data_IF_816548173205
#
_entry.id   IF_816548173205
#
_cell.length_a   1.000
_cell.length_b   1.000
_cell.length_c   1.000
_cell.angle_alpha   90.00
_cell.angle_beta   90.00
_cell.angle_gamma   90.00
#
_symmetry.space_group_name_H-M   'P 1'
#
loop_
_entity.id
_entity.type
_entity.pdbx_description
1 polymer ?
#
# COMPACT_ATOMS: atom_id res chain seq x y z
N UNK A 1 -16.55 70.09 46.87
CA UNK A 1 -15.84 68.19 47.18
C UNK A 1 -16.27 67.52 46.10
N UNK A 2 -15.29 67.01 45.57
CA UNK A 2 -15.41 66.54 43.79
C UNK A 2 -16.10 64.83 44.47
N UNK A 3 -16.85 64.52 43.53
CA UNK A 3 -17.11 62.67 43.15
C UNK A 3 -16.81 62.77 41.81
N UNK A 4 -15.70 62.03 41.75
CA UNK A 4 -14.97 61.09 39.84
C UNK A 4 -15.28 59.80 39.90
N UNK A 5 -15.81 59.65 38.78
CA UNK A 5 -15.87 58.58 37.50
C UNK A 5 -15.65 57.05 37.53
N UNK A 6 -16.58 56.83 36.60
CA UNK A 6 -16.07 55.47 36.06
C UNK A 6 -17.42 54.18 35.39
N UNK A 7 -17.84 53.57 34.41
CA UNK A 7 -16.87 53.20 33.74
C UNK A 7 -17.85 52.84 32.36
N UNK A 8 -16.95 53.12 31.34
CA UNK A 8 -17.88 51.94 29.88
C UNK A 8 -17.40 50.78 29.90
N UNK A 9 -18.24 49.89 29.10
CA UNK A 9 -17.67 48.82 28.47
C UNK A 9 -18.41 47.34 29.08
N UNK A 10 -19.17 46.85 27.76
CA UNK A 10 -19.43 45.52 26.87
C UNK A 10 -19.42 45.51 26.38
N UNK A 11 -18.72 44.91 25.42
CA UNK A 11 -18.95 44.28 23.92
C UNK A 11 -18.11 43.36 23.56
N UNK A 12 -18.69 42.67 22.86
CA UNK A 12 -18.00 41.18 22.10
C UNK A 12 -17.17 40.53 22.95
N UNK A 13 -18.62 38.91 23.10
CA UNK A 13 -17.79 37.47 23.19
C UNK A 13 -18.66 36.53 22.48
N UNK A 14 -18.30 36.34 21.47
CA UNK A 14 -18.99 35.55 20.40
C UNK A 14 -18.65 34.83 19.68
N UNK A 15 -17.60 34.37 19.25
CA UNK A 15 -16.77 34.14 18.00
C UNK A 15 -15.57 33.14 17.82
N UNK A 16 -15.82 31.92 18.91
CA UNK A 16 -14.64 31.14 18.94
C UNK A 16 -15.08 29.61 19.01
N UNK A 17 -16.39 29.31 17.89
CA UNK A 17 -16.68 28.28 18.22
C UNK A 17 -17.04 26.89 16.73
N UNK A 18 -15.76 27.41 15.66
CA UNK A 18 -15.91 26.71 14.34
C UNK A 18 -14.18 26.03 13.90
N UNK A 19 -13.02 25.99 14.66
CA UNK A 19 -11.84 25.53 14.30
C UNK A 19 -11.43 24.31 14.95
N UNK A 20 -12.43 22.98 14.94
CA UNK A 20 -11.69 21.78 14.80
C UNK A 20 -11.66 20.86 13.81
N UNK A 21 -11.81 21.05 12.47
CA UNK A 21 -12.08 20.50 11.60
C UNK A 21 -10.88 20.52 10.70
N UNK A 22 -9.94 21.18 10.31
CA UNK A 22 -8.81 21.24 9.94
C UNK A 22 -7.61 20.80 9.93
N UNK A 23 -7.47 20.27 11.42
CA UNK A 23 -6.06 19.21 11.64
C UNK A 23 -6.35 17.73 11.79
N UNK A 24 -7.37 17.56 11.61
CA UNK A 24 -8.06 16.17 11.03
C UNK A 24 -7.27 15.28 9.74
N UNK A 25 -7.69 16.22 8.72
CA UNK A 25 -7.21 16.42 7.56
C UNK A 25 -6.22 16.41 7.03
N UNK A 26 -5.36 17.05 7.68
CA UNK A 26 -3.67 17.19 7.64
C UNK A 26 -2.67 15.87 8.70
N UNK A 27 -3.58 15.39 9.65
CA UNK A 27 -3.09 13.87 10.24
C UNK A 27 -3.08 13.03 9.14
N UNK A 28 -4.65 12.95 8.37
CA UNK A 28 -4.32 11.76 7.43
C UNK A 28 -3.78 11.97 6.02
N UNK A 29 -3.29 12.71 5.94
CA UNK A 29 -2.24 12.98 4.45
C UNK A 29 -0.87 12.53 4.83
N UNK A 30 -0.46 12.83 6.07
CA UNK A 30 0.61 12.46 6.75
C UNK A 30 1.28 10.67 6.85
N UNK A 31 -0.28 10.74 7.69
CA UNK A 31 -0.25 9.04 7.64
C UNK A 31 -0.77 8.21 6.78
N UNK A 32 -1.56 8.61 5.97
CA UNK A 32 -1.53 8.20 4.55
C UNK A 32 -0.09 8.04 3.45
N UNK A 33 1.14 8.86 3.78
CA UNK A 33 1.87 8.78 2.95
C UNK A 33 3.10 8.32 3.58
N UNK A 34 2.65 8.06 5.46
CA UNK A 34 3.69 7.29 5.77
C UNK A 34 3.16 5.55 5.38
N UNK A 35 1.65 5.14 5.60
CA UNK A 35 1.68 4.19 5.24
C UNK A 35 2.01 3.39 3.84
N UNK A 36 1.56 4.65 2.80
CA UNK A 36 2.20 4.30 1.59
C UNK A 36 3.76 3.85 1.47
N UNK A 37 4.82 4.66 2.28
CA UNK A 37 5.80 4.24 2.08
C UNK A 37 6.09 2.76 2.80
N UNK A 38 5.59 2.13 3.82
CA UNK A 38 5.63 1.44 4.28
C UNK A 38 5.11 0.16 3.26
N UNK A 39 3.83 0.37 2.74
CA UNK A 39 3.65 -0.80 1.81
C UNK A 39 4.32 -0.63 0.59
N UNK A 40 4.75 0.50 0.37
CA UNK A 40 5.87 0.13 -0.92
C UNK A 40 7.21 -0.68 -0.42
N UNK A 41 7.31 -0.83 1.24
CA UNK A 41 8.31 -1.50 1.34
C UNK A 41 8.10 -2.82 1.48
N UNK A 42 6.89 -3.50 2.06
CA UNK A 42 6.43 -4.73 1.96
C UNK A 42 6.54 -5.62 0.52
N UNK A 43 5.95 -4.36 -0.55
CA UNK A 43 5.40 -4.62 -1.88
C UNK A 43 6.28 -4.19 -2.91
N UNK A 44 7.69 -4.63 -2.84
CA UNK A 44 8.22 -3.55 -3.52
C UNK A 44 8.41 -3.78 -4.99
N UNK A 45 6.56 -3.83 -5.81
CA UNK A 45 6.11 -4.18 -7.10
C UNK A 45 7.11 -2.76 -7.98
N UNK A 46 6.98 -1.98 -7.15
CA UNK A 46 7.49 -0.63 -8.14
C UNK A 46 8.97 -0.62 -8.95
N UNK A 47 9.98 -1.22 -8.07
CA UNK A 47 11.06 -2.02 -8.73
C UNK A 47 10.92 -3.43 -9.70
N UNK A 48 10.38 -3.92 -9.42
CA UNK A 48 9.89 -5.01 -10.55
C UNK A 48 9.43 -4.25 -11.70
N UNK A 49 8.21 -3.40 -11.77
CA UNK A 49 8.10 -2.85 -12.90
C UNK A 49 8.97 -2.18 -13.69
N UNK A 50 9.68 -1.40 -13.01
CA UNK A 50 10.79 -0.65 -13.77
C UNK A 50 12.03 -1.50 -13.99
N UNK A 51 12.40 -2.59 -13.85
CA UNK A 51 13.12 -3.35 -14.06
C UNK A 51 12.65 -3.97 -15.94
N UNK A 52 11.22 -4.22 -15.28
CA UNK A 52 10.53 -5.28 -16.52
C UNK A 52 10.49 -4.10 -17.97
N UNK A 53 10.41 -2.70 -17.45
CA UNK A 53 10.18 -1.56 -18.33
C UNK A 53 11.10 -1.77 -19.13
N UNK A 54 12.30 -1.98 -18.33
CA UNK A 54 13.97 -1.22 -19.41
C UNK A 54 14.35 -2.82 -19.48
N UNK A 55 13.51 -3.97 -19.31
CA UNK A 55 14.61 -5.13 -20.03
C UNK A 55 13.72 -5.28 -21.18
N UNK A 56 12.03 -4.41 -21.89
CA UNK A 56 11.33 -4.58 -22.88
C UNK A 56 10.53 -3.37 -23.27
N UNK A 57 10.85 -2.80 -24.15
CA UNK A 57 10.28 -1.56 -24.84
C UNK A 57 9.00 -1.74 -24.99
N UNK A 58 8.34 -3.21 -25.45
CA UNK A 58 7.07 -3.61 -25.89
C UNK A 58 6.35 -3.72 -24.32
N UNK A 59 7.24 -3.44 -23.08
CA UNK A 59 6.24 -4.38 -21.90
C UNK A 59 5.24 -2.90 -21.66
N UNK A 60 4.40 -2.76 -21.23
CA UNK A 60 3.39 -4.26 -20.50
C UNK A 60 3.20 -5.01 -21.90
N UNK A 61 2.91 -4.77 -23.03
CA UNK A 61 2.13 -5.13 -23.69
C UNK A 61 2.35 -6.07 -24.63
N UNK A 62 4.05 -6.73 -24.86
CA UNK A 62 4.92 -7.98 -25.29
C UNK A 62 4.12 -8.27 -26.21
N UNK A 63 4.47 -8.21 -27.94
CA UNK A 63 3.84 -8.82 -28.44
C UNK A 63 2.55 -8.02 -29.15
N UNK A 64 2.17 -7.03 -28.61
CA UNK A 64 0.94 -6.13 -28.36
C UNK A 64 0.95 -4.57 -28.54
N UNK A 65 2.27 -4.29 -28.60
CA UNK A 65 2.30 -2.86 -28.32
C UNK A 65 1.88 -1.97 -29.94
N UNK A 66 1.74 -3.03 -30.94
CA UNK A 66 1.51 -2.25 -31.91
C UNK A 66 -0.25 -1.94 -31.87
N UNK A 67 -1.15 -2.84 -31.11
CA UNK A 67 -2.44 -2.19 -30.79
C UNK A 67 -3.10 -1.20 -29.98
N UNK A 68 -1.93 -0.16 -29.48
CA UNK A 68 -1.98 0.69 -29.03
C UNK A 68 -1.37 2.00 -29.48
N UNK A 69 -1.73 2.81 -29.29
CA UNK A 69 -1.15 4.52 -29.81
C UNK A 69 -0.05 4.86 -28.78
N UNK A 70 1.49 5.14 -29.82
CA UNK A 70 2.97 5.53 -28.39
C UNK A 70 2.39 6.47 -27.42
N UNK A 71 1.39 7.33 -27.07
CA UNK A 71 1.02 7.45 -26.09
C UNK A 71 0.17 6.91 -25.09
N UNK A 72 -0.75 5.81 -25.54
CA UNK A 72 -1.34 4.99 -24.95
C UNK A 72 -0.04 3.81 -23.98
N UNK A 73 0.63 3.81 -24.55
CA UNK A 73 1.83 2.61 -24.24
C UNK A 73 2.65 3.91 -23.30
N UNK A 74 3.05 4.80 -23.79
CA UNK A 74 4.19 6.05 -23.04
C UNK A 74 2.97 6.12 -21.49
N UNK A 75 1.93 6.30 -21.26
CA UNK A 75 1.10 6.29 -20.11
C UNK A 75 0.89 4.86 -19.63
N UNK A 76 0.60 3.64 -19.99
CA UNK A 76 1.05 2.52 -19.37
C UNK A 76 1.96 2.05 -18.35
N UNK A 77 3.15 2.44 -19.50
CA UNK A 77 4.49 2.63 -18.85
C UNK A 77 5.15 3.32 -17.11
N UNK A 78 4.15 4.89 -17.66
CA UNK A 78 4.18 5.67 -16.50
C UNK A 78 3.72 4.80 -14.96
N UNK A 79 1.95 4.79 -15.68
CA UNK A 79 1.04 4.06 -14.58
C UNK A 79 1.84 2.90 -13.79
N UNK A 80 2.50 1.85 -14.82
CA UNK A 80 2.89 0.78 -13.73
C UNK A 80 4.53 1.10 -13.84
N UNK A 81 4.54 1.92 -13.42
CA UNK A 81 6.13 2.19 -12.73
C UNK A 81 6.31 2.40 -11.17
N UNK A 82 7.27 2.38 -10.64
CA UNK A 82 7.65 3.04 -9.52
C UNK A 82 6.65 4.05 -8.60
N UNK A 83 6.43 5.38 -9.81
CA UNK A 83 5.90 6.32 -9.28
C UNK A 83 4.32 5.78 -9.50
N UNK A 84 4.39 5.25 -10.55
CA UNK A 84 2.39 5.40 -10.77
C UNK A 84 2.04 4.27 -9.62
N UNK A 85 2.63 2.82 -9.56
CA UNK A 85 2.44 2.38 -8.19
C UNK A 85 2.49 2.54 -7.37
N UNK A 86 3.22 3.69 -6.91
CA UNK A 86 3.01 4.48 -5.46
C UNK A 86 1.92 6.11 -5.61
N UNK A 87 1.92 6.02 -6.52
CA UNK A 87 0.56 7.30 -6.77
C UNK A 87 -0.88 6.48 -6.19
N UNK A 88 -1.01 5.21 -6.81
CA UNK A 88 -2.10 4.40 -6.68
C UNK A 88 -2.21 3.67 -4.94
N UNK A 89 -1.51 3.28 -4.64
CA UNK A 89 -1.58 2.95 -3.30
C UNK A 89 -1.25 4.20 -2.09
N UNK A 90 -1.58 5.37 -2.41
CA UNK A 90 -1.25 6.65 -1.22
C UNK A 90 -2.67 6.74 -2.08
N UNK A 91 -3.17 6.60 -2.86
CA UNK A 91 -5.18 6.34 -2.87
C UNK A 91 -5.36 5.73 -1.93
N UNK A 92 -5.06 4.69 -1.80
CA UNK A 92 -5.73 3.56 -1.04
C UNK A 92 -5.59 3.83 0.38
N UNK A 93 -4.16 4.65 0.76
CA UNK A 93 -3.60 4.59 2.46
C UNK A 93 -4.35 5.67 2.53
N UNK A 94 -4.81 7.17 1.42
CA UNK A 94 -5.56 7.78 2.20
C UNK A 94 -7.17 7.42 2.87
N UNK A 95 -7.53 6.64 1.81
CA UNK A 95 -9.25 6.21 2.25
C UNK A 95 -8.64 5.70 3.25
N UNK A 96 -7.69 4.82 3.28
CA UNK A 96 -7.74 3.90 4.71
C UNK A 96 -7.59 4.71 6.09
N UNK A 97 -6.60 5.97 5.96
CA UNK A 97 -6.43 6.50 6.97
C UNK A 97 -7.71 7.21 7.29
N UNK A 98 -8.75 7.56 6.10
CA UNK A 98 -9.64 8.84 6.43
C UNK A 98 -11.03 7.74 7.05
N UNK A 99 -11.22 6.14 7.01
CA UNK A 99 -11.97 5.36 7.42
C UNK A 99 -11.57 4.85 8.81
N UNK A 100 -10.51 5.20 8.85
CA UNK A 100 -9.83 4.52 10.55
C UNK A 100 -8.99 5.28 11.04
N UNK A 101 -9.28 6.67 11.56
CA UNK A 101 -8.78 7.78 12.07
C UNK A 101 -7.65 7.24 13.06
N UNK A 102 -8.93 6.61 13.93
CA UNK A 102 -8.57 6.20 15.31
C UNK A 102 -7.48 5.15 15.53
N UNK A 103 -7.53 4.18 14.03
CA UNK A 103 -6.86 2.82 14.45
C UNK A 103 -5.46 2.89 13.39
N UNK A 104 -5.46 3.86 12.53
CA UNK A 104 -4.31 4.04 11.78
C UNK A 104 -2.82 4.47 12.25
N UNK A 105 -2.95 4.71 13.54
CA UNK A 105 -1.57 4.81 14.01
C UNK A 105 -1.19 3.52 14.94
N UNK A 106 -2.10 2.82 15.18
CA UNK A 106 -1.51 1.50 15.67
C UNK A 106 -1.29 1.03 14.66
N UNK A 107 -2.34 0.57 13.44
CA UNK A 107 -1.72 -0.26 12.25
C UNK A 107 0.12 0.11 11.81
N UNK A 108 0.14 1.63 12.21
CA UNK A 108 1.84 1.93 11.46
C UNK A 108 2.42 1.35 12.24
N UNK A 109 2.30 1.23 13.79
CA UNK A 109 2.87 0.84 14.89
C UNK A 109 3.70 -0.55 14.52
N UNK A 110 2.41 -1.32 13.97
CA UNK A 110 2.50 -2.95 14.26
C UNK A 110 3.66 -3.04 12.94
N UNK A 111 3.42 -2.06 11.59
CA UNK A 111 4.09 -2.64 10.72
C UNK A 111 5.90 -2.06 11.03
N UNK A 112 5.58 -0.40 11.58
CA UNK A 112 7.36 -0.55 11.54
C UNK A 112 7.74 -1.53 12.51
N UNK A 113 7.02 -2.03 13.49
CA UNK A 113 7.66 -2.71 14.75
C UNK A 113 7.85 -4.07 14.39
N UNK A 114 7.93 -4.27 13.22
CA UNK A 114 8.80 -4.79 12.30
C UNK A 114 7.87 -6.12 11.48
N UNK A 115 6.61 -6.02 11.37
CA UNK A 115 5.72 -6.81 10.52
C UNK A 115 5.87 -6.73 8.89
N UNK A 116 6.17 -4.91 8.49
CA UNK A 116 6.33 -5.14 7.19
C UNK A 116 8.35 -5.39 6.58
N UNK A 117 8.79 -5.32 7.83
CA UNK A 117 10.31 -6.20 7.37
C UNK A 117 10.12 -7.08 6.67
N UNK A 118 9.47 -8.55 7.93
CA UNK A 118 9.51 -9.56 8.09
C UNK A 118 8.86 -10.08 6.87
N UNK A 119 7.62 -9.39 6.17
CA UNK A 119 6.42 -9.76 5.17
C UNK A 119 7.41 -9.28 3.53
N UNK A 120 8.21 -7.94 3.94
CA UNK A 120 9.34 -7.46 2.68
C UNK A 120 10.39 -8.73 2.40
N UNK A 121 10.45 -9.11 3.33
CA UNK A 121 12.21 -10.69 3.58
C UNK A 121 11.10 -11.86 2.87
N UNK A 122 10.32 -11.95 3.14
CA UNK A 122 9.47 -13.52 2.66
C UNK A 122 9.05 -13.26 0.93
N UNK A 123 8.66 -11.62 0.75
CA UNK A 123 8.54 -11.75 -1.04
C UNK A 123 9.45 -11.43 -1.25
N UNK A 124 10.70 -10.59 -1.09
CA UNK A 124 12.12 -10.95 -1.62
C UNK A 124 12.59 -12.08 -1.71
N UNK A 125 12.49 -13.33 -0.81
CA UNK A 125 12.41 -14.57 -0.85
C UNK A 125 12.11 -15.36 -2.11
N UNK A 126 10.44 -14.89 -2.50
CA UNK A 126 10.07 -15.41 -3.89
C UNK A 126 10.37 -15.23 -4.32
N UNK A 127 10.74 -13.78 -4.79
CA UNK A 127 10.89 -13.25 -5.91
C UNK A 127 12.40 -13.32 -6.39
N UNK A 128 13.26 -13.85 -5.12
CA UNK A 128 14.47 -14.36 -5.71
C UNK A 128 14.52 -15.70 -5.98
N UNK A 129 13.28 -16.61 -5.61
CA UNK A 129 13.37 -18.05 -6.41
C UNK A 129 13.04 -18.03 -7.46
N UNK A 130 12.15 -17.15 -8.23
CA UNK A 130 11.19 -17.02 -8.88
C UNK A 130 12.22 -16.69 -10.13
N UNK A 131 13.24 -16.01 -9.83
CA UNK A 131 14.05 -15.45 -10.83
C UNK A 131 15.36 -16.31 -11.11
N UNK A 132 15.39 -17.22 -9.96
CA UNK A 132 16.84 -17.93 -9.82
C UNK A 132 16.74 -19.20 -9.72
N UNK A 133 15.41 -19.74 -9.89
CA UNK A 133 14.95 -20.97 -9.92
C UNK A 133 15.17 -21.91 -8.36
N UNK A 134 15.96 -21.66 -7.58
CA UNK A 134 16.57 -21.77 -6.42
C UNK A 134 15.49 -21.82 -5.19
N UNK A 135 14.91 -22.81 -4.89
CA UNK A 135 14.17 -22.85 -3.67
C UNK A 135 14.91 -22.10 -2.41
N UNK A 136 13.95 -20.78 -1.53
CA UNK A 136 14.10 -20.82 -0.54
C UNK A 136 13.39 -21.63 0.65
N UNK A 137 13.88 -21.45 1.60
CA UNK A 137 13.28 -22.67 2.49
C UNK A 137 13.19 -21.52 3.70
N UNK A 138 11.79 -21.42 3.95
CA UNK A 138 10.72 -20.34 4.53
C UNK A 138 11.88 -20.21 6.30
N UNK A 139 12.09 -21.32 6.83
CA UNK A 139 13.48 -21.59 8.02
C UNK A 139 14.38 -20.52 7.65
N UNK A 140 15.50 -20.29 6.43
CA UNK A 140 16.65 -19.64 6.27
C UNK A 140 15.82 -18.03 6.30
N UNK A 141 14.47 -17.43 5.83
CA UNK A 141 14.39 -16.74 6.15
C UNK A 141 14.45 -16.02 7.57
N UNK A 142 13.07 -16.88 8.22
CA UNK A 142 13.12 -16.63 9.69
C UNK A 142 14.17 -16.89 10.50
N UNK A 143 15.17 -17.23 10.13
CA UNK A 143 16.46 -17.19 11.07
C UNK A 143 17.36 -15.66 10.66
N UNK A 144 16.68 -15.15 10.44
CA UNK A 144 17.49 -13.67 10.18
C UNK A 144 16.36 -12.50 11.45
N UNK A 145 15.44 -12.89 11.39
CA UNK A 145 14.10 -11.92 12.20
C UNK A 145 15.15 -12.07 13.71
N UNK A 146 14.21 -10.75 14.35
CA UNK A 146 14.23 -10.90 15.78
C UNK A 146 12.77 -11.24 16.02
N UNK A 147 12.92 -11.71 17.30
CA UNK A 147 11.44 -12.33 18.28
C UNK A 147 10.71 -11.82 18.06
N UNK A 148 10.70 -10.23 18.37
CA UNK A 148 9.73 -8.86 18.34
C UNK A 148 9.29 -8.52 16.92
N UNK A 149 10.15 -8.56 15.84
CA UNK A 149 9.39 -8.73 14.48
C UNK A 149 8.75 -9.51 14.11
N UNK A 150 9.37 -10.90 14.40
CA UNK A 150 8.12 -12.19 14.19
C UNK A 150 6.92 -11.85 15.00
N UNK A 151 6.98 -11.64 16.08
CA UNK A 151 5.39 -11.51 17.16
C UNK A 151 5.01 -10.24 16.49
N UNK A 152 5.05 -9.20 15.69
CA UNK A 152 4.34 -8.00 15.28
C UNK A 152 4.15 -8.95 13.74
N UNK A 153 4.70 -9.48 13.30
CA UNK A 153 4.11 -10.09 11.51
C UNK A 153 3.38 -11.31 12.07
N UNK A 154 3.47 -11.81 13.13
CA UNK A 154 2.24 -13.07 13.70
C UNK A 154 0.85 -12.02 13.81
N UNK A 155 1.30 -11.18 14.98
CA UNK A 155 -0.25 -10.31 15.38
C UNK A 155 -0.82 -9.59 14.03
N UNK A 156 -0.15 -9.17 13.12
CA UNK A 156 -0.27 -8.66 11.60
C UNK A 156 -1.59 -9.29 10.59
N UNK A 157 -0.79 -11.11 10.86
CA UNK A 157 -1.55 -12.06 9.89
C UNK A 157 -2.29 -12.74 10.51
N UNK A 158 -2.57 -13.03 11.78
CA UNK A 158 -3.60 -13.63 12.94
C UNK A 158 -4.63 -12.73 13.07
N UNK A 159 -4.11 -11.60 13.69
CA UNK A 159 -5.36 -11.13 14.74
C UNK A 159 -6.67 -10.28 13.82
N UNK A 160 -7.74 -10.59 14.03
CA UNK A 160 -8.72 -10.25 13.37
C UNK A 160 -9.34 -8.52 13.49
N UNK A 161 -8.53 -8.00 13.86
CA UNK A 161 -8.17 -6.73 14.16
C UNK A 161 -7.77 -5.71 12.54
N UNK A 162 -6.80 -6.56 12.43
CA UNK A 162 -5.90 -6.20 11.52
C UNK A 162 -6.50 -6.67 9.98
N UNK A 163 -6.81 -7.21 9.61
CA UNK A 163 -8.12 -7.84 8.61
C UNK A 163 -8.10 -6.74 7.51
N UNK A 164 -8.68 -5.28 8.06
CA UNK A 164 -8.45 -4.26 6.94
C UNK A 164 -7.42 -3.72 6.72
N UNK A 165 -6.26 -3.71 7.26
CA UNK A 165 -5.05 -3.48 6.69
C UNK A 165 -4.39 -4.27 6.03
N UNK A 166 -4.54 -5.80 6.18
CA UNK A 166 -4.33 -6.90 5.30
C UNK A 166 -5.10 -6.43 3.92
N UNK A 167 -6.17 -6.32 4.17
CA UNK A 167 -7.25 -5.65 2.75
C UNK A 167 -6.55 -4.97 1.87
N UNK A 168 -5.71 -3.91 2.94
CA UNK A 168 -5.17 -2.69 2.29
C UNK A 168 -3.65 -2.72 1.89
N UNK A 169 -2.71 -3.56 2.23
CA UNK A 169 -2.19 -4.56 1.88
C UNK A 169 -2.29 -5.21 0.76
N UNK A 170 -3.11 -5.61 0.47
CA UNK A 170 -3.45 -6.70 -0.85
C UNK A 170 -3.61 -8.03 -0.65
N UNK A 171 -3.06 -8.73 0.50
CA UNK A 171 -3.11 -9.84 0.82
C UNK A 171 -4.20 -10.60 1.72
N UNK A 172 -5.48 -9.81 1.84
CA UNK A 172 -6.94 -10.07 2.91
C UNK A 172 -6.04 -10.91 3.72
N UNK A 173 -7.10 -12.22 3.32
CA UNK A 173 -7.43 -13.68 4.31
C UNK A 173 -6.30 -14.56 3.69
N UNK A 174 -5.36 -14.26 2.61
CA UNK A 174 -4.47 -15.41 2.16
C UNK A 174 -3.81 -16.28 3.08
N UNK A 175 -2.87 -15.32 4.05
CA UNK A 175 -2.50 -16.40 5.13
C UNK A 175 -3.23 -17.04 6.03
N UNK A 176 -3.34 -17.88 6.19
CA UNK A 176 -4.11 -19.18 7.34
C UNK A 176 -3.66 -20.22 8.02
N UNK A 177 -3.36 -19.84 9.56
CA UNK A 177 -2.64 -20.98 9.97
C UNK A 177 -3.36 -22.14 10.21
N UNK A 178 -4.51 -22.39 9.86
CA UNK A 178 -5.22 -23.52 9.85
C UNK A 178 -4.85 -24.56 8.36
N UNK A 179 -4.59 -23.46 7.31
CA UNK A 179 -4.27 -24.13 6.34
C UNK A 179 -2.70 -24.91 5.67
N UNK A 180 -2.87 -25.86 5.27
CA UNK A 180 -1.65 -26.45 4.68
C UNK A 180 -0.64 -25.46 4.48
N UNK A 181 0.99 -25.74 4.29
CA UNK A 181 1.95 -24.66 3.76
C UNK A 181 1.20 -25.48 1.86
N UNK A 182 0.86 -25.99 1.17
CA UNK A 182 0.82 -26.02 0.11
C UNK A 182 -0.66 -25.53 -0.03
N UNK A 183 -1.98 -24.99 0.67
CA UNK A 183 -3.01 -24.39 0.52
C UNK A 183 -2.55 -22.59 0.49
N UNK A 184 -1.53 -22.10 1.73
CA UNK A 184 -0.98 -20.97 1.41
C UNK A 184 -0.39 -20.78 0.57
N UNK A 185 0.46 -21.52 0.33
CA UNK A 185 1.48 -21.39 -0.97
C UNK A 185 0.38 -20.46 -2.25
N UNK A 186 -0.68 -21.66 -2.52
CA UNK A 186 -1.05 -21.47 -3.75
C UNK A 186 -2.10 -20.18 -3.22
N UNK A 187 -3.28 -20.00 -2.20
CA UNK A 187 -3.55 -18.94 -1.94
C UNK A 187 -2.75 -17.59 -2.02
N UNK A 188 -0.90 -17.87 -2.05
CA UNK A 188 -0.49 -16.39 -1.93
C UNK A 188 0.11 -16.50 -3.59
N UNK A 189 -0.27 -17.09 -4.31
CA UNK A 189 -0.30 -16.69 -5.77
C UNK A 189 -1.06 -16.66 -6.45
N UNK A 190 -2.47 -16.65 -5.92
CA UNK A 190 -4.19 -16.18 -6.36
C UNK A 190 -3.62 -14.70 -5.89
N UNK A 191 -3.07 -14.32 -4.67
CA UNK A 191 -3.18 -13.09 -4.24
C UNK A 191 -1.96 -12.35 -5.35
N UNK A 192 -0.96 -12.90 -5.48
CA UNK A 192 -0.05 -12.13 -6.32
C UNK A 192 -0.75 -12.05 -8.06
N UNK A 193 -1.23 -12.84 -8.14
CA UNK A 193 -1.56 -12.93 -9.96
C UNK A 193 -3.30 -11.55 -9.82
N UNK A 194 -4.48 -11.72 -8.53
CA UNK A 194 -5.21 -10.68 -8.67
C UNK A 194 -4.22 -9.31 -8.17
N UNK A 195 -3.45 -9.15 -7.34
CA UNK A 195 -2.66 -7.77 -7.43
C UNK A 195 -2.32 -7.27 -9.10
N UNK A 196 -1.41 -8.48 -9.81
CA UNK A 196 -1.30 -7.91 -11.38
C UNK A 196 -1.94 -7.25 -11.80
N UNK A 197 -2.62 -8.45 -11.84
CA UNK A 197 -4.33 -8.07 -12.70
C UNK A 197 -4.69 -6.61 -12.25
N UNK A 198 -5.23 -6.45 -11.01
CA UNK A 198 -5.56 -4.98 -10.05
C UNK A 198 -4.90 -4.16 -10.85
N UNK A 199 -3.60 -3.88 -10.82
CA UNK A 199 -2.90 -2.79 -11.12
C UNK A 199 -2.77 -2.88 -13.10
N UNK A 200 -2.68 -3.76 -13.85
CA UNK A 200 -2.54 -3.64 -14.76
C UNK A 200 -3.95 -3.04 -15.55
N UNK A 201 -5.25 -3.84 -15.13
CA UNK A 201 -6.66 -3.33 -15.31
C UNK A 201 -6.74 -1.58 -14.95
N UNK A 202 -6.15 -1.29 -13.76
CA UNK A 202 -5.86 0.20 -12.91
C UNK A 202 -4.71 1.12 -14.04
N UNK A 203 -4.51 0.41 -14.55
CA UNK A 203 -3.09 1.21 -15.40
C UNK A 203 -4.07 1.77 -16.92
N UNK A 204 -4.77 0.28 -17.18
CA UNK A 204 -5.86 0.29 -18.66
C UNK A 204 -6.52 1.23 -18.73
N UNK A 205 -7.49 1.48 -17.66
CA UNK A 205 -8.71 2.52 -16.98
C UNK A 205 -7.78 4.02 -17.22
N UNK A 206 -7.26 4.32 -16.47
CA UNK A 206 -6.12 5.29 -16.58
C UNK A 206 -6.12 5.97 -17.76
N UNK A 207 -5.32 5.03 -18.83
CA UNK A 207 -4.41 4.75 -20.19
C UNK A 207 -5.66 5.14 -21.31
N UNK A 208 -7.14 4.75 -21.25
CA UNK A 208 -8.07 4.66 -22.13
C UNK A 208 -7.49 3.41 -23.03
N UNK A 209 -7.02 2.36 -22.48
CA UNK A 209 -6.71 1.04 -23.26
C UNK A 209 -7.87 -0.19 -22.78
N UNK A 210 -8.29 -0.87 -23.81
CA UNK A 210 -9.21 -1.40 -23.47
C UNK A 210 -9.12 -3.02 -23.23
N UNK A 211 -9.56 -3.39 -22.13
CA UNK A 211 -8.74 -4.80 -21.67
C UNK A 211 -9.00 -5.69 -22.58
N UNK A 212 -9.29 -5.95 -23.80
CA UNK A 212 -9.36 -6.96 -24.95
C UNK A 212 -7.93 -6.90 -25.15
N UNK A 213 -7.39 -5.97 -25.23
CA UNK A 213 -6.08 -5.32 -25.54
C UNK A 213 -5.10 -7.02 -24.88
N UNK A 214 -5.39 -7.50 -23.77
CA UNK A 214 -4.49 -7.88 -23.44
C UNK A 214 -4.54 -9.58 -23.88
N UNK A 215 -5.95 -10.00 -24.26
CA UNK A 215 -6.41 -11.06 -24.27
C UNK A 215 -6.43 -11.57 -26.35
N UNK A 216 -6.48 -10.49 -27.19
CA UNK A 216 -5.95 -10.27 -28.27
C UNK A 216 -4.79 -10.76 -29.00
#
# INVERSE_FOLDING_TARGET
MTLQARCNTAVAAALFALLPFAASAQSADVQADRLTDVMMQMLPFGKILDDAAKADAQWPLQGKADKVSPTQLGCLRNELSSTGYRRSKRAEALDYARANPDRVGADLALLDGGAAGVFADFINAGVSEAQGGKKVEPTEVMKKMKADQMLSFVEFITEPKHAPLRELVGIGEAFDPAKSSQENSDSGKDVGTRLVLKLMLGAMNTCDVPPSTILE
#
